data_IF_815965370201
#
_entry.id   IF_815965370201
#
_cell.length_a   1.000
_cell.length_b   1.000
_cell.length_c   1.000
_cell.angle_alpha   90.00
_cell.angle_beta   90.00
_cell.angle_gamma   90.00
#
_symmetry.space_group_name_H-M   'P 1'
#
loop_
_entity.id
_entity.type
_entity.pdbx_description
1 polymer ?
#
# COMPACT_ATOMS: atom_id res chain seq x y z
N UNK A 1 24.14 -50.50 5.71
CA UNK A 1 24.60 -51.02 7.01
C UNK A 1 25.27 -52.46 6.91
N UNK A 2 26.33 -52.94 6.81
CA UNK A 2 27.02 -54.22 6.93
C UNK A 2 27.33 -54.66 8.64
N UNK A 3 27.24 -56.50 8.17
CA UNK A 3 27.28 -57.16 9.90
C UNK A 3 28.75 -56.76 10.08
N UNK A 4 29.88 -56.20 9.31
CA UNK A 4 30.74 -55.56 10.27
C UNK A 4 31.07 -54.76 11.13
N UNK A 5 30.30 -53.83 9.92
CA UNK A 5 29.94 -52.17 10.79
C UNK A 5 28.92 -52.01 12.22
N UNK A 6 28.26 -52.97 12.20
CA UNK A 6 26.96 -53.64 13.44
C UNK A 6 28.14 -54.02 14.35
N UNK A 7 28.63 -54.78 14.27
CA UNK A 7 29.84 -55.49 15.30
C UNK A 7 31.09 -54.39 15.68
N UNK A 8 31.44 -53.34 14.99
CA UNK A 8 32.64 -52.37 15.24
C UNK A 8 31.75 -51.83 16.31
N UNK A 9 30.23 -51.21 15.82
CA UNK A 9 29.62 -50.30 16.69
C UNK A 9 29.10 -51.18 18.60
N UNK A 10 29.27 -52.02 18.53
CA UNK A 10 28.41 -52.69 19.64
C UNK A 10 29.94 -52.98 20.24
N UNK A 11 31.27 -53.60 19.61
CA UNK A 11 31.97 -53.37 20.68
C UNK A 11 32.56 -51.92 21.07
N UNK A 12 32.03 -50.93 20.56
CA UNK A 12 32.56 -49.29 20.68
C UNK A 12 31.68 -48.80 21.72
N UNK A 13 30.19 -49.37 22.47
CA UNK A 13 29.16 -49.28 23.27
C UNK A 13 29.80 -49.80 24.00
N UNK A 14 30.22 -51.31 24.05
CA UNK A 14 30.77 -52.13 25.33
C UNK A 14 32.07 -51.51 26.17
N UNK A 15 32.98 -50.98 25.08
CA UNK A 15 34.07 -50.15 25.60
C UNK A 15 33.97 -49.19 26.76
N UNK A 16 32.75 -48.56 26.28
CA UNK A 16 32.01 -47.02 26.72
C UNK A 16 31.43 -47.35 27.76
N UNK A 17 31.53 -49.00 28.60
CA UNK A 17 30.64 -48.90 29.48
C UNK A 17 29.43 -49.76 29.59
N UNK A 18 29.01 -50.03 27.88
CA UNK A 18 28.06 -50.88 28.00
C UNK A 18 26.59 -50.19 28.00
N UNK A 19 25.31 -51.07 27.82
CA UNK A 19 24.05 -50.51 27.50
C UNK A 19 23.72 -49.62 28.30
N UNK A 20 24.10 -49.88 29.72
CA UNK A 20 23.80 -48.86 30.93
C UNK A 20 24.93 -47.47 30.87
N UNK A 21 25.42 -47.23 29.94
CA UNK A 21 25.87 -45.83 29.40
C UNK A 21 25.35 -45.06 28.34
N UNK A 22 24.73 -46.26 27.46
CA UNK A 22 23.56 -46.03 26.73
C UNK A 22 22.01 -45.38 27.39
N UNK A 23 22.02 -45.76 27.94
CA UNK A 23 20.49 -45.35 28.98
C UNK A 23 21.16 -44.30 29.92
N UNK A 24 22.18 -43.40 30.53
CA UNK A 24 22.63 -43.28 31.17
C UNK A 24 23.12 -41.60 30.06
N UNK A 25 22.81 -41.77 29.19
CA UNK A 25 23.34 -40.63 27.81
C UNK A 25 25.12 -40.46 28.14
N UNK A 26 25.84 -41.07 28.80
CA UNK A 26 27.09 -40.70 28.89
C UNK A 26 27.93 -41.45 27.22
N UNK A 27 27.84 -41.85 26.33
CA UNK A 27 28.36 -42.50 25.37
C UNK A 27 28.92 -41.54 24.76
N UNK A 28 29.92 -41.42 24.17
CA UNK A 28 30.86 -40.57 23.18
C UNK A 28 30.74 -41.11 21.77
N UNK A 29 29.54 -41.60 21.28
CA UNK A 29 30.10 -41.78 19.94
C UNK A 29 30.01 -40.68 18.78
N UNK A 30 31.56 -41.03 18.33
CA UNK A 30 32.06 -40.39 17.68
C UNK A 30 30.63 -39.79 16.37
N UNK A 31 30.41 -38.45 15.67
CA UNK A 31 29.52 -38.31 14.69
C UNK A 31 30.37 -38.54 13.59
N UNK A 32 31.50 -40.17 13.30
CA UNK A 32 31.68 -40.38 12.20
C UNK A 32 30.13 -41.03 11.67
N UNK A 33 29.51 -40.20 11.37
CA UNK A 33 28.34 -40.33 10.33
C UNK A 33 29.48 -40.60 9.06
N UNK A 34 29.40 -41.48 8.47
CA UNK A 34 29.83 -41.65 7.14
C UNK A 34 30.00 -40.40 6.24
N UNK A 35 30.28 -39.13 5.97
CA UNK A 35 30.33 -38.04 5.33
C UNK A 35 29.34 -38.83 4.44
N UNK A 36 28.08 -37.89 4.30
CA UNK A 36 26.85 -37.94 3.01
C UNK A 36 27.77 -37.46 1.96
N UNK A 37 28.66 -38.50 1.55
CA UNK A 37 28.72 -38.14 -0.34
C UNK A 37 27.34 -37.86 -1.17
N UNK A 38 27.18 -36.32 -0.73
CA UNK A 38 26.36 -35.29 -1.53
C UNK A 38 27.35 -35.07 -2.82
N UNK A 39 27.63 -36.25 -3.44
CA UNK A 39 27.74 -35.61 -5.07
C UNK A 39 27.05 -34.78 -5.00
N UNK A 40 27.07 -33.63 -5.00
CA UNK A 40 26.60 -32.21 -5.16
C UNK A 40 26.48 -32.46 -6.88
N UNK A 41 25.69 -33.23 -7.66
CA UNK A 41 25.68 -33.35 -9.21
C UNK A 41 24.47 -32.18 -9.17
N UNK A 42 24.90 -30.79 -9.86
CA UNK A 42 24.00 -30.16 -10.49
C UNK A 42 22.89 -30.75 -10.67
N UNK A 43 21.28 -30.50 -10.21
CA UNK A 43 19.88 -30.53 -10.69
C UNK A 43 20.21 -30.23 -12.13
N UNK A 44 20.05 -30.91 -12.81
CA UNK A 44 19.79 -31.00 -14.45
C UNK A 44 18.75 -29.73 -14.74
N UNK A 45 19.28 -28.90 -15.66
CA UNK A 45 17.95 -27.85 -15.39
C UNK A 45 17.00 -28.58 -16.71
N UNK A 46 15.50 -28.35 -16.27
CA UNK A 46 14.59 -28.52 -16.27
C UNK A 46 14.22 -28.77 -17.87
N UNK A 47 14.20 -28.09 -18.76
CA UNK A 47 14.19 -27.87 -20.24
C UNK A 47 15.16 -29.43 -20.81
N UNK A 48 16.55 -29.62 -20.20
CA UNK A 48 17.49 -30.78 -20.70
C UNK A 48 16.81 -31.82 -19.68
N UNK A 49 16.13 -31.87 -18.71
CA UNK A 49 15.45 -33.31 -18.43
C UNK A 49 14.36 -33.50 -19.30
N UNK A 50 13.15 -32.56 -19.38
CA UNK A 50 11.64 -32.70 -20.33
C UNK A 50 12.39 -33.37 -21.67
N UNK A 51 13.80 -32.77 -22.35
CA UNK A 51 14.00 -33.46 -23.21
C UNK A 51 14.29 -34.68 -23.20
N UNK A 52 15.10 -35.05 -22.86
CA UNK A 52 15.64 -36.27 -22.12
C UNK A 52 14.46 -37.12 -22.11
N UNK A 53 13.76 -36.91 -21.36
CA UNK A 53 12.13 -37.59 -21.53
C UNK A 53 11.45 -38.00 -22.40
N UNK A 54 12.04 -37.07 -23.27
CA UNK A 54 10.96 -36.91 -24.70
C UNK A 54 11.62 -38.20 -25.75
N UNK A 55 13.11 -38.45 -25.22
CA UNK A 55 13.73 -39.16 -26.29
C UNK A 55 14.13 -41.12 -25.50
N UNK A 56 12.86 -40.83 -23.94
CA UNK A 56 12.62 -42.68 -23.52
C UNK A 56 11.91 -43.27 -24.39
N UNK A 57 12.04 -44.67 -24.49
CA UNK A 57 11.42 -45.41 -25.17
C UNK A 57 10.00 -46.00 -24.29
N UNK A 58 10.18 -45.56 -22.96
CA UNK A 58 8.94 -45.52 -21.89
C UNK A 58 7.85 -44.52 -22.24
N UNK A 59 7.14 -44.95 -22.44
CA UNK A 59 5.88 -44.02 -22.56
C UNK A 59 5.31 -43.17 -21.53
N UNK A 60 5.55 -44.00 -20.27
CA UNK A 60 5.07 -43.52 -19.24
C UNK A 60 5.74 -42.00 -18.84
N UNK A 61 7.06 -42.17 -19.32
CA UNK A 61 8.20 -41.11 -19.07
C UNK A 61 7.88 -40.03 -20.02
N UNK A 62 7.49 -39.89 -21.57
CA UNK A 62 7.24 -39.25 -21.98
C UNK A 62 5.49 -38.72 -21.95
N UNK A 63 4.86 -39.25 -21.46
CA UNK A 63 3.24 -38.59 -20.47
C UNK A 63 3.98 -37.75 -19.46
N UNK A 64 4.40 -37.79 -19.00
CA UNK A 64 5.36 -37.66 -17.87
C UNK A 64 5.50 -35.92 -17.84
N UNK A 65 6.46 -36.13 -19.12
CA UNK A 65 7.29 -34.88 -19.29
C UNK A 65 5.95 -34.08 -20.43
N UNK A 66 5.10 -34.50 -20.93
CA UNK A 66 4.01 -33.93 -21.19
C UNK A 66 2.91 -33.47 -20.66
N UNK A 67 3.13 -33.74 -19.35
CA UNK A 67 2.14 -33.07 -18.17
C UNK A 67 3.04 -32.08 -17.48
N UNK A 68 3.97 -32.18 -17.33
CA UNK A 68 5.34 -31.01 -16.84
C UNK A 68 4.99 -29.99 -17.76
N UNK A 69 5.38 -30.05 -18.64
CA UNK A 69 5.50 -29.18 -19.83
C UNK A 69 4.14 -28.29 -20.17
N UNK A 70 2.80 -28.74 -19.53
CA UNK A 70 1.46 -28.37 -19.39
C UNK A 70 1.96 -27.31 -18.32
N UNK A 71 2.30 -27.61 -17.00
CA UNK A 71 2.30 -27.41 -15.43
C UNK A 71 3.10 -26.55 -15.74
N UNK A 72 3.89 -26.03 -16.38
CA UNK A 72 5.61 -25.06 -16.39
C UNK A 72 4.67 -23.77 -17.15
N UNK A 73 3.93 -24.14 -18.25
CA UNK A 73 3.24 -22.95 -19.13
C UNK A 73 1.99 -22.45 -18.42
N UNK A 74 1.51 -23.11 -17.59
CA UNK A 74 0.30 -22.66 -16.61
C UNK A 74 1.45 -21.34 -15.83
N UNK A 75 2.10 -21.98 -14.92
CA UNK A 75 2.96 -20.99 -14.25
C UNK A 75 3.72 -20.07 -14.49
N UNK A 76 4.27 -19.94 -15.69
CA UNK A 76 4.77 -19.26 -16.23
C UNK A 76 3.77 -17.83 -16.47
N UNK A 77 2.71 -18.76 -16.86
CA UNK A 77 1.49 -17.62 -17.54
C UNK A 77 1.62 -16.67 -16.03
N UNK A 78 0.83 -17.33 -15.19
CA UNK A 78 0.71 -16.94 -13.69
C UNK A 78 1.92 -15.83 -13.56
N UNK A 79 3.14 -16.64 -13.22
CA UNK A 79 4.67 -15.70 -12.83
C UNK A 79 4.22 -14.16 -13.71
N UNK A 80 3.86 -13.96 -15.19
CA UNK A 80 4.01 -13.76 -15.90
C UNK A 80 2.88 -12.06 -15.90
N UNK A 81 1.74 -12.79 -15.46
CA UNK A 81 0.90 -11.92 -14.90
C UNK A 81 1.20 -11.46 -14.10
N UNK A 82 1.21 -12.01 -12.47
CA UNK A 82 2.06 -11.53 -11.34
C UNK A 82 2.86 -10.41 -11.42
N UNK A 83 3.78 -10.60 -12.31
CA UNK A 83 4.72 -9.61 -12.67
C UNK A 83 4.24 -8.45 -13.22
N UNK A 84 3.37 -8.17 -14.24
CA UNK A 84 2.40 -7.22 -15.01
C UNK A 84 1.35 -6.91 -13.78
N UNK A 85 0.64 -7.41 -12.98
CA UNK A 85 0.25 -6.84 -12.01
C UNK A 85 0.91 -5.78 -11.09
N UNK A 86 2.51 -6.56 -10.73
CA UNK A 86 3.33 -5.45 -9.96
C UNK A 86 3.52 -4.19 -10.55
N UNK A 87 4.30 -4.41 -11.58
CA UNK A 87 4.55 -2.95 -12.74
C UNK A 87 3.45 -2.00 -12.51
N UNK A 88 2.28 -2.67 -13.05
CA UNK A 88 1.01 -1.44 -12.93
C UNK A 88 0.66 -0.60 -11.43
N UNK A 89 0.99 -1.91 -9.97
CA UNK A 89 0.34 -1.18 -9.44
C UNK A 89 1.86 -0.14 -8.93
N UNK A 90 2.66 -0.63 -9.56
CA UNK A 90 4.26 0.36 -9.31
C UNK A 90 3.74 1.73 -9.76
N UNK A 91 3.68 1.43 -11.25
CA UNK A 91 3.79 3.00 -12.04
C UNK A 91 2.47 3.66 -11.44
N UNK A 92 1.19 2.42 -11.34
CA UNK A 92 0.27 3.35 -10.32
C UNK A 92 -0.13 4.67 -9.10
N UNK A 93 0.96 4.26 -8.18
CA UNK A 93 1.93 5.03 -7.37
C UNK A 93 2.27 5.65 -7.64
N UNK A 94 3.27 5.41 -8.70
CA UNK A 94 4.19 6.48 -9.38
C UNK A 94 3.02 7.60 -9.55
N UNK A 95 2.20 7.82 -9.95
CA UNK A 95 1.49 8.68 -11.00
C UNK A 95 0.54 9.01 -9.93
N UNK A 96 0.19 8.33 -8.59
CA UNK A 96 -0.84 9.09 -7.49
C UNK A 96 0.17 10.10 -7.32
N UNK A 97 1.93 9.77 -7.05
CA UNK A 97 2.68 10.80 -6.47
C UNK A 97 2.62 12.25 -7.08
N UNK A 98 2.92 11.69 -8.32
CA UNK A 98 2.64 12.81 -9.20
C UNK A 98 2.01 14.01 -9.02
N UNK A 99 0.61 13.49 -9.17
CA UNK A 99 -0.71 13.92 -9.36
C UNK A 99 -0.68 14.53 -8.34
N UNK A 100 -0.50 14.61 -6.88
CA UNK A 100 -0.23 15.04 -5.31
C UNK A 100 0.57 15.93 -5.55
N UNK A 101 1.97 16.35 -6.04
CA UNK A 101 2.66 17.08 -6.52
C UNK A 101 2.06 18.28 -6.91
N UNK A 102 1.34 18.40 -8.04
CA UNK A 102 0.81 18.88 -9.13
C UNK A 102 -0.34 19.54 -8.71
N UNK A 103 -1.10 18.75 -7.38
CA UNK A 103 -2.30 19.60 -6.72
C UNK A 103 -1.68 20.41 -5.92
N UNK A 104 -0.24 20.39 -5.06
CA UNK A 104 0.18 20.86 -4.48
C UNK A 104 0.41 22.16 -4.50
N UNK A 105 1.20 21.94 -6.14
CA UNK A 105 1.31 23.12 -6.70
C UNK A 105 0.81 23.66 -7.08
N UNK A 106 -0.84 23.29 -7.43
CA UNK A 106 -1.94 23.99 -8.11
C UNK A 106 -2.27 24.58 -6.71
N UNK A 107 -2.30 24.45 -5.63
CA UNK A 107 -2.46 25.00 -4.65
C UNK A 107 -1.74 26.07 -4.14
N UNK A 108 -0.40 25.74 -4.18
CA UNK A 108 0.63 27.14 -4.07
C UNK A 108 0.37 28.39 -4.90
N UNK A 109 -0.03 27.97 -6.34
CA UNK A 109 -0.07 29.04 -7.52
C UNK A 109 -1.85 29.86 -7.17
N UNK A 110 -2.78 29.07 -6.45
CA UNK A 110 -4.42 29.12 -6.31
C UNK A 110 -4.34 30.97 -5.92
N UNK A 111 -4.64 32.09 -6.23
CA UNK A 111 -4.76 33.25 -6.01
C UNK A 111 -5.59 33.09 -4.45
N UNK A 112 -4.87 33.18 -3.34
CA UNK A 112 -5.43 33.52 -2.10
C UNK A 112 -6.86 34.24 -2.12
N UNK A 113 -8.21 34.38 -3.07
CA UNK A 113 -9.04 35.28 -2.72
C UNK A 113 -9.06 35.84 -1.40
N UNK A 114 -8.79 37.40 -1.87
CA UNK A 114 -8.68 38.69 -0.68
C UNK A 114 -10.37 38.10 -0.10
N UNK A 115 -10.43 38.10 1.29
CA UNK A 115 -11.83 37.99 1.95
C UNK A 115 -11.96 39.71 1.47
N UNK A 116 -13.14 39.53 0.80
CA UNK A 116 -14.30 41.26 0.64
C UNK A 116 -14.43 41.03 2.42
N UNK A 117 -14.09 42.37 2.65
CA UNK A 117 -14.54 43.06 3.94
C UNK A 117 -15.68 43.47 3.08
N UNK A 118 -17.09 43.54 3.74
CA UNK A 118 -18.50 43.77 3.51
C UNK A 118 -17.84 45.05 4.12
N UNK A 119 -18.25 46.27 3.21
CA UNK A 119 -17.79 47.83 3.13
C UNK A 119 -18.83 48.24 4.57
N UNK A 120 -18.51 48.34 5.75
CA UNK A 120 -18.76 48.85 6.53
C UNK A 120 -19.84 50.35 6.26
N UNK A 121 -21.52 50.11 6.27
CA UNK A 121 -22.26 50.96 5.45
C UNK A 121 -21.51 52.46 6.18
N UNK A 122 -21.84 53.37 4.80
CA UNK A 122 -21.05 54.87 5.11
C UNK A 122 -22.32 55.36 5.78
N UNK A 123 -23.29 55.13 6.68
CA UNK A 123 -23.98 55.61 7.00
C UNK A 123 -24.40 55.26 8.68
N UNK A 124 -24.68 56.29 9.37
CA UNK A 124 -24.73 55.80 10.98
C UNK A 124 -25.96 55.31 11.13
N UNK A 125 -26.05 54.21 11.34
CA UNK A 125 -27.12 53.43 11.51
C UNK A 125 -28.57 54.22 12.51
N UNK A 126 -27.73 54.17 13.83
CA UNK A 126 -28.38 55.35 14.95
C UNK A 126 -29.18 56.48 14.62
N UNK A 127 -28.99 57.24 13.53
CA UNK A 127 -29.34 58.15 12.60
C UNK A 127 -30.46 58.22 11.89
N UNK A 128 -30.00 56.94 10.85
CA UNK A 128 -31.25 56.31 9.87
C UNK A 128 -32.57 55.95 10.63
N UNK A 129 -32.08 55.70 11.78
CA UNK A 129 -32.86 54.28 12.61
C UNK A 129 -34.22 55.11 13.72
N UNK A 130 -33.64 56.72 13.78
CA UNK A 130 -34.04 57.41 14.64
C UNK A 130 -35.51 58.36 13.91
N UNK A 131 -34.57 58.70 12.10
CA UNK A 131 -35.51 59.17 11.50
C UNK A 131 -36.60 58.49 10.94
N UNK A 132 -37.07 57.12 10.92
CA UNK A 132 -37.15 56.17 10.30
C UNK A 132 -38.77 56.03 11.17
N UNK A 133 -38.25 56.11 12.69
CA UNK A 133 -39.34 55.84 13.92
C UNK A 133 -40.29 57.22 13.85
N UNK A 134 -39.47 58.50 13.69
CA UNK A 134 -40.00 59.70 13.49
C UNK A 134 -41.26 59.48 12.08
N UNK A 135 -40.70 59.64 11.09
CA UNK A 135 -41.63 59.07 9.84
C UNK A 135 -42.46 58.13 9.76
N UNK A 136 -42.49 57.33 10.96
CA UNK A 136 -43.39 56.04 10.89
C UNK A 136 -42.97 55.17 10.11
N UNK A 137 -41.80 54.81 9.96
CA UNK A 137 -41.57 53.89 8.75
C UNK A 137 -40.96 52.47 9.52
N UNK A 138 -41.15 51.28 9.14
CA UNK A 138 -40.60 50.09 9.90
C UNK A 138 -39.31 49.58 9.95
N UNK A 139 -38.51 49.79 10.69
CA UNK A 139 -37.59 49.62 10.74
C UNK A 139 -36.88 48.64 11.74
N UNK A 140 -35.66 47.49 11.90
CA UNK A 140 -35.39 46.76 12.60
C UNK A 140 -34.71 47.18 13.66
N UNK A 141 -34.46 46.81 15.25
CA UNK A 141 -34.09 48.02 16.24
C UNK A 141 -32.50 47.48 15.65
N UNK A 142 -31.56 46.46 15.96
CA UNK A 142 -30.96 45.79 15.95
C UNK A 142 -30.18 45.32 13.99
N UNK A 143 -29.29 45.09 13.54
CA UNK A 143 -28.79 44.43 12.09
C UNK A 143 -28.89 46.13 11.16
N UNK A 144 -28.66 45.12 10.26
CA UNK A 144 -28.45 46.44 8.90
C UNK A 144 -29.74 46.92 8.47
N UNK A 145 -29.78 48.20 8.22
CA UNK A 145 -30.70 48.98 8.47
C UNK A 145 -31.10 48.82 6.26
N UNK A 146 -32.20 48.23 6.40
CA UNK A 146 -32.96 47.84 5.03
C UNK A 146 -32.89 48.95 4.22
N UNK A 147 -31.93 48.57 3.01
CA UNK A 147 -32.11 49.66 1.93
C UNK A 147 -33.08 50.43 1.86
N UNK A 148 -34.34 50.54 1.65
CA UNK A 148 -35.43 51.12 1.82
C UNK A 148 -35.13 52.32 2.07
N UNK A 149 -35.13 52.09 3.70
CA UNK A 149 -35.45 52.94 4.51
C UNK A 149 -33.57 53.95 4.65
N UNK A 150 -32.84 53.98 4.03
CA UNK A 150 -31.38 54.19 4.10
C UNK A 150 -32.12 55.31 2.62
N UNK A 151 -32.65 54.75 1.42
CA UNK A 151 -32.62 55.46 0.11
C UNK A 151 -33.90 56.27 0.10
N UNK A 152 -34.86 56.57 0.90
CA UNK A 152 -35.99 56.72 1.95
C UNK A 152 -35.18 58.10 2.73
N UNK A 153 -34.18 57.80 3.74
CA UNK A 153 -33.90 58.86 4.71
C UNK A 153 -32.51 59.72 3.81
N UNK A 154 -31.46 59.38 2.46
CA UNK A 154 -31.02 60.08 1.92
C UNK A 154 -32.18 61.00 0.77
N UNK A 155 -33.02 60.51 0.47
CA UNK A 155 -34.03 61.44 -0.33
C UNK A 155 -34.62 62.43 0.59
N UNK A 156 -35.44 61.96 1.52
CA UNK A 156 -35.52 63.46 2.55
C UNK A 156 -34.24 63.88 2.94
N UNK A 157 -32.86 63.97 3.17
CA UNK A 157 -32.12 64.81 3.61
C UNK A 157 -31.18 65.42 2.53
N UNK A 158 -31.00 64.84 1.55
CA UNK A 158 -31.27 65.94 -0.09
C UNK A 158 -32.13 67.38 -0.01
N UNK A 159 -33.07 66.92 0.02
CA UNK A 159 -34.30 67.50 -0.14
C UNK A 159 -34.10 69.01 1.34
N UNK A 160 -33.94 68.72 2.12
CA UNK A 160 -33.77 69.07 3.53
C UNK A 160 -32.29 70.67 3.31
N UNK A 161 -31.31 69.75 2.79
CA UNK A 161 -30.04 70.75 2.53
C UNK A 161 -30.20 72.03 1.17
N UNK A 162 -30.91 71.56 0.33
CA UNK A 162 -31.46 72.64 -0.94
C UNK A 162 -32.40 73.81 -0.47
N UNK A 163 -32.58 74.10 0.79
CA UNK A 163 -33.29 74.98 1.03
C UNK A 163 -32.13 76.03 1.84
#
# INVERSE_FOLDING_TARGET
MTIAALRRLLDEIDQQGGPEAARENRLHLSDESPEHMTATTEPLPVGRLLKWADEQPDRDVRDQAARARVALASLRKRYDTDQELTAITTEAEQLKQRLAELLARKEELMPVKPKKRRASPSYEAATVRAWARENSIPCPPLGRVPKAVVDAWLAATRVSTAS
#
